data_IF_980936485955
#
_entry.id   IF_980936485955
#
_cell.length_a   1.000
_cell.length_b   1.000
_cell.length_c   1.000
_cell.angle_alpha   90.00
_cell.angle_beta   90.00
_cell.angle_gamma   90.00
#
_symmetry.space_group_name_H-M   'P 1'
#
loop_
_entity.id
_entity.type
_entity.pdbx_description
1 polymer ?
#
# COMPACT_ATOMS: atom_id res chain seq x y z
N UNK A 1 35.69 2.31 -1.52
CA UNK A 1 35.25 2.51 -0.44
C UNK A 1 34.12 2.78 -0.04
N UNK A 2 33.08 3.51 -1.01
CA UNK A 2 31.50 3.17 -1.48
C UNK A 2 30.98 2.15 -1.02
N UNK A 3 30.87 1.09 -1.51
CA UNK A 3 30.67 -0.36 -1.02
C UNK A 3 30.37 -0.64 0.43
N UNK A 4 31.69 -0.49 1.02
CA UNK A 4 31.98 -0.82 2.32
C UNK A 4 30.94 0.10 3.33
N UNK A 5 31.09 1.27 3.17
CA UNK A 5 30.34 2.48 3.84
C UNK A 5 28.56 1.99 3.42
N UNK A 6 28.02 1.56 2.92
CA UNK A 6 26.47 1.14 2.42
C UNK A 6 26.41 -0.10 3.76
N UNK A 7 27.73 -1.14 3.24
CA UNK A 7 27.41 -2.41 4.26
C UNK A 7 27.99 -2.20 5.75
N UNK A 8 28.39 -1.13 6.30
CA UNK A 8 28.62 -0.79 7.24
C UNK A 8 27.09 0.39 7.89
N UNK A 9 26.21 1.17 7.33
CA UNK A 9 25.27 1.88 7.64
C UNK A 9 23.68 0.99 7.37
N UNK A 10 23.92 -0.33 6.53
CA UNK A 10 22.70 -1.31 6.76
C UNK A 10 22.88 -2.32 8.26
N UNK A 11 24.21 -2.15 8.66
CA UNK A 11 24.14 -3.07 9.71
C UNK A 11 23.66 -2.55 10.94
N UNK A 12 24.12 -1.10 11.07
CA UNK A 12 23.93 -0.11 11.99
C UNK A 12 22.02 0.33 12.46
N UNK A 13 21.22 0.08 10.90
CA UNK A 13 20.09 0.23 11.15
C UNK A 13 19.27 -0.77 11.51
N UNK A 14 20.17 -2.01 11.22
CA UNK A 14 19.05 -3.45 11.55
C UNK A 14 19.27 -3.81 13.33
N UNK A 15 20.55 -3.01 13.34
CA UNK A 15 20.94 -3.40 14.64
C UNK A 15 20.15 -2.21 15.57
N UNK A 16 19.47 -0.92 15.03
CA UNK A 16 18.40 -0.03 15.68
C UNK A 16 17.25 -0.77 16.26
N UNK A 17 16.84 -1.83 14.74
CA UNK A 17 15.33 -2.65 14.54
C UNK A 17 15.29 -3.56 15.84
N UNK A 18 16.46 -4.32 15.78
CA UNK A 18 16.69 -5.90 16.69
C UNK A 18 16.65 -5.21 18.47
N UNK A 19 16.72 -3.50 18.57
CA UNK A 19 16.98 -3.08 19.76
C UNK A 19 15.32 -3.00 20.51
N UNK A 20 14.30 -3.21 19.75
CA UNK A 20 12.87 -3.20 19.93
C UNK A 20 12.37 -4.67 20.41
N UNK A 21 13.05 -5.34 20.19
CA UNK A 21 12.45 -7.01 20.58
C UNK A 21 13.23 -7.58 21.81
N UNK A 22 12.09 -7.86 22.58
CA UNK A 22 12.28 -8.54 23.99
C UNK A 22 12.03 -10.46 24.03
N UNK A 23 12.51 -11.21 25.06
CA UNK A 23 12.76 -12.51 24.52
C UNK A 23 12.33 -13.11 26.23
N UNK A 24 11.18 -14.11 26.00
CA UNK A 24 11.14 -14.77 27.16
C UNK A 24 11.76 -15.83 27.87
N UNK A 25 12.16 -16.12 28.36
CA UNK A 25 12.97 -17.16 29.32
C UNK A 25 13.46 -18.81 28.01
N UNK A 26 12.05 -18.73 27.84
CA UNK A 26 11.68 -20.34 26.32
C UNK A 26 12.39 -19.17 25.22
N UNK A 27 12.67 -18.28 24.75
CA UNK A 27 13.17 -17.52 23.75
C UNK A 27 12.23 -16.58 22.66
N UNK A 28 11.15 -16.90 22.83
CA UNK A 28 10.23 -15.98 21.93
C UNK A 28 9.91 -14.79 22.39
N UNK A 29 10.04 -14.45 21.03
CA UNK A 29 10.40 -12.64 20.49
C UNK A 29 9.30 -11.79 20.79
N UNK A 30 8.99 -11.32 21.30
CA UNK A 30 7.53 -10.64 21.75
C UNK A 30 8.13 -8.67 21.41
N UNK A 31 7.34 -7.76 21.37
CA UNK A 31 7.84 -6.46 21.40
C UNK A 31 8.14 -5.30 22.40
N UNK A 32 8.56 -4.19 23.06
CA UNK A 32 8.58 -3.37 23.88
C UNK A 32 7.46 -3.42 24.58
N UNK A 33 7.47 -2.60 25.54
CA UNK A 33 6.49 -2.25 26.71
C UNK A 33 5.19 -1.26 25.33
N UNK A 34 3.74 -1.96 25.80
CA UNK A 34 2.61 -0.91 25.28
C UNK A 34 2.21 -0.29 25.56
N UNK A 35 2.15 0.80 24.70
CA UNK A 35 2.36 2.19 24.42
C UNK A 35 0.92 2.57 24.59
N UNK A 36 -0.17 2.47 25.97
CA UNK A 36 -1.93 2.97 25.50
C UNK A 36 -2.04 4.18 25.36
N UNK A 37 -3.01 4.63 24.23
CA UNK A 37 -3.56 5.74 23.54
C UNK A 37 -4.85 6.13 24.04
N UNK A 38 -5.50 7.06 24.17
CA UNK A 38 -6.69 7.30 24.20
C UNK A 38 -7.20 8.25 23.45
N UNK A 39 -8.30 8.56 23.66
CA UNK A 39 -9.13 9.68 22.82
C UNK A 39 -8.72 10.79 21.74
N UNK A 40 -7.58 10.66 22.22
CA UNK A 40 -6.49 11.97 21.36
C UNK A 40 -6.24 10.79 19.91
N UNK A 41 -5.99 9.93 20.21
CA UNK A 41 -5.44 9.21 18.95
C UNK A 41 -6.60 9.31 17.51
N UNK A 42 -8.00 9.48 17.75
CA UNK A 42 -9.30 9.55 17.32
C UNK A 42 -9.56 11.20 16.76
N UNK A 43 -8.94 11.63 17.11
CA UNK A 43 -9.02 13.09 16.49
C UNK A 43 -8.43 13.26 15.00
N UNK A 44 -8.77 14.13 14.31
CA UNK A 44 -8.61 14.44 12.75
C UNK A 44 -7.04 14.60 12.98
N UNK A 45 -6.27 14.18 12.07
CA UNK A 45 -4.80 14.01 11.82
C UNK A 45 -4.14 14.93 10.63
N UNK A 46 -3.25 15.43 10.41
CA UNK A 46 -3.13 16.13 9.36
C UNK A 46 -2.42 14.73 8.26
N UNK A 47 -2.57 13.37 8.80
CA UNK A 47 -2.05 12.27 7.62
C UNK A 47 -2.61 11.26 8.22
N UNK A 48 -2.41 9.84 7.61
CA UNK A 48 -2.46 8.76 8.28
C UNK A 48 -1.94 8.33 9.16
N UNK A 49 -2.26 7.87 10.17
CA UNK A 49 -1.92 7.38 11.29
C UNK A 49 -2.28 6.21 11.64
N UNK A 50 -1.01 5.16 11.80
CA UNK A 50 -1.63 3.48 12.04
C UNK A 50 -0.57 3.35 13.33
N UNK A 51 -1.43 2.16 14.64
CA UNK A 51 -1.22 2.06 15.36
C UNK A 51 -1.07 0.53 15.54
N UNK A 52 -0.29 -0.13 15.62
CA UNK A 52 -0.53 -1.92 16.09
C UNK A 52 -1.47 -2.25 17.03
N UNK A 53 -2.24 -2.83 17.22
CA UNK A 53 -2.97 -3.61 18.35
C UNK A 53 -2.76 -4.74 19.04
N UNK A 54 -1.28 -5.53 18.74
CA UNK A 54 -1.61 -6.38 18.72
C UNK A 54 -1.85 -7.97 17.58
N UNK A 55 -1.13 -9.08 17.63
CA UNK A 55 -1.79 -10.11 16.73
C UNK A 55 -1.62 -9.62 15.42
N UNK A 56 -2.79 -9.56 14.85
CA UNK A 56 -3.03 -9.37 13.29
C UNK A 56 -3.60 -7.54 13.15
N UNK A 57 -3.92 -6.87 15.02
CA UNK A 57 -4.92 -6.25 14.67
C UNK A 57 -4.19 -4.88 14.54
N UNK A 58 -5.18 -3.89 13.61
CA UNK A 58 -4.14 -2.64 13.55
C UNK A 58 -5.59 -1.28 13.45
N UNK A 59 -5.32 -0.06 14.01
CA UNK A 59 -5.96 0.80 14.11
C UNK A 59 -5.36 2.22 13.75
N UNK A 60 -6.27 2.71 12.32
CA UNK A 60 -6.11 3.42 11.24
C UNK A 60 -6.81 4.73 11.70
N UNK A 61 -6.20 5.67 11.49
CA UNK A 61 -6.58 7.23 11.76
C UNK A 61 -6.27 7.83 10.01
N UNK A 62 -6.99 7.85 9.40
CA UNK A 62 -6.98 8.74 8.16
C UNK A 62 -7.79 10.23 7.84
N UNK A 63 -6.56 11.22 8.42
CA UNK A 63 -7.20 12.18 8.86
C UNK A 63 -8.52 12.55 9.30
N UNK A 64 -9.02 11.55 10.55
CA UNK A 64 -10.22 11.83 11.31
C UNK A 64 -11.32 10.53 10.95
N UNK A 65 -10.98 9.66 9.98
CA UNK A 65 -11.82 8.78 9.59
C UNK A 65 -11.06 7.46 10.00
N UNK A 66 -11.48 6.92 11.23
CA UNK A 66 -11.21 6.10 12.23
C UNK A 66 -11.42 4.32 12.04
N UNK A 67 -10.86 3.56 11.56
CA UNK A 67 -10.91 2.48 11.38
C UNK A 67 -9.93 1.35 12.04
N UNK A 68 -10.33 0.04 12.55
CA UNK A 68 -9.81 -1.29 12.77
C UNK A 68 -9.71 -1.91 11.96
N UNK A 69 -8.69 -2.86 11.72
CA UNK A 69 -8.69 -4.22 11.26
C UNK A 69 -8.31 -5.49 12.17
N UNK A 70 -9.06 -6.08 12.12
CA UNK A 70 -8.81 -7.75 12.89
C UNK A 70 -8.34 -7.22 14.83
N UNK A 71 -9.70 -6.25 15.29
CA UNK A 71 -9.24 -6.00 16.66
C UNK A 71 -9.29 -7.00 17.66
N UNK A 72 -8.42 -7.88 17.99
CA UNK A 72 -8.18 -8.61 19.14
C UNK A 72 -8.10 -8.12 20.68
N UNK A 73 -8.84 -7.33 20.72
CA UNK A 73 -8.66 -6.52 22.48
C UNK A 73 -8.93 -6.70 23.36
N UNK A 74 -9.53 -8.34 23.36
CA UNK A 74 -10.11 -8.55 24.87
C UNK A 74 -10.72 -10.08 24.30
N UNK A 75 -10.69 -11.31 25.32
CA UNK A 75 -11.90 -12.13 24.93
C UNK A 75 -10.56 -13.11 24.13
N UNK A 76 -9.61 -13.62 23.98
CA UNK A 76 -8.32 -14.17 23.36
C UNK A 76 -8.44 -15.56 24.72
N UNK A 77 -8.50 -16.68 24.21
CA UNK A 77 -8.32 -18.22 24.88
C UNK A 77 -7.26 -18.52 25.66
N UNK A 78 -6.37 -18.11 24.99
CA UNK A 78 -4.70 -18.08 24.93
C UNK A 78 -3.96 -17.07 26.19
N UNK A 79 -3.00 -16.97 26.94
CA UNK A 79 -2.43 -16.36 27.38
C UNK A 79 -1.58 -15.23 26.40
N UNK A 80 -1.20 -13.98 27.03
CA UNK A 80 -0.78 -12.89 25.99
C UNK A 80 0.24 -12.63 26.49
N UNK A 81 1.30 -12.05 25.57
CA UNK A 81 2.90 -11.54 26.17
C UNK A 81 2.89 -10.09 26.07
N UNK A 82 1.75 -9.42 25.75
CA UNK A 82 1.48 -7.92 25.84
C UNK A 82 0.03 -7.36 26.37
N UNK A 83 -0.03 -6.08 27.14
CA UNK A 83 -1.42 -6.05 27.15
C UNK A 83 -2.03 -4.93 25.90
N UNK A 84 -3.34 -4.80 25.83
CA UNK A 84 -3.82 -3.93 24.76
C UNK A 84 -4.32 -2.62 25.01
N UNK A 85 -3.36 -1.81 24.02
CA UNK A 85 -2.48 -0.89 24.29
C UNK A 85 -3.85 0.05 23.95
N UNK A 86 -5.25 -0.03 23.79
CA UNK A 86 -6.95 0.33 24.14
C UNK A 86 -7.46 -0.54 24.51
N UNK A 87 -8.25 -0.40 25.62
CA UNK A 87 -9.57 -1.37 25.84
C UNK A 87 -10.86 -0.48 24.47
N UNK A 88 -11.68 -1.71 24.71
CA UNK A 88 -12.89 -1.71 24.05
C UNK A 88 -14.17 -0.05 24.15
N UNK A 89 -13.80 -0.59 25.83
CA UNK A 89 -14.54 0.49 26.61
C UNK A 89 -14.11 1.85 26.34
N UNK A 90 -12.56 2.56 25.90
CA UNK A 90 -11.69 3.66 25.87
C UNK A 90 -12.21 4.00 24.18
N UNK A 91 -12.34 3.34 23.48
CA UNK A 91 -12.68 3.52 22.00
C UNK A 91 -13.85 4.83 21.63
N UNK A 92 -13.57 5.88 21.40
CA UNK A 92 -14.98 7.06 21.39
C UNK A 92 -15.72 6.76 20.51
N UNK A 93 -15.20 6.58 19.20
CA UNK A 93 -16.01 6.33 18.17
C UNK A 93 -15.44 5.68 16.81
N UNK A 94 -15.26 4.55 15.88
CA UNK A 94 -14.83 4.34 14.68
C UNK A 94 -15.90 4.09 13.76
N UNK A 95 -15.44 4.78 12.35
CA UNK A 95 -16.42 4.34 11.13
C UNK A 95 -16.22 3.12 10.76
N UNK A 96 -15.60 2.16 10.80
CA UNK A 96 -15.44 0.76 10.66
C UNK A 96 -14.70 0.04 11.46
N UNK A 97 -14.98 -1.28 11.43
CA UNK A 97 -14.36 -2.67 12.06
C UNK A 97 -14.43 -3.62 10.58
N UNK A 98 -13.06 -3.57 9.83
CA UNK A 98 -12.57 -4.81 9.00
C UNK A 98 -12.29 -6.14 9.59
N UNK A 99 -13.07 -7.14 9.67
CA UNK A 99 -12.68 -8.31 9.69
C UNK A 99 -12.09 -9.29 8.94
N UNK A 100 -10.88 -9.87 8.41
CA UNK A 100 -9.97 -10.86 7.77
C UNK A 100 -11.08 -12.39 7.50
N UNK A 101 -11.02 -12.87 8.46
CA UNK A 101 -11.55 -14.28 8.69
C UNK A 101 -12.35 -14.48 10.25
N UNK A 102 -12.73 -15.52 10.51
CA UNK A 102 -13.51 -16.23 11.28
C UNK A 102 -12.87 -16.45 12.81
N UNK A 103 -11.23 -16.75 12.67
CA UNK A 103 -10.55 -16.79 14.17
C UNK A 103 -10.47 -16.29 14.79
N UNK A 104 -10.27 -16.68 16.17
CA UNK A 104 -10.85 -15.91 17.32
C UNK A 104 -9.53 -15.01 17.81
N UNK A 105 -8.48 -15.20 16.55
CA UNK A 105 -7.29 -13.96 17.25
C UNK A 105 -7.52 -13.01 16.02
N UNK A 106 -8.43 -13.20 14.74
CA UNK A 106 -8.83 -11.57 14.14
C UNK A 106 -10.15 -11.39 14.71
N UNK A 107 -11.49 -12.33 14.52
CA UNK A 107 -12.84 -12.10 14.53
C UNK A 107 -12.50 -12.27 16.11
N UNK A 108 -12.76 -11.46 17.21
CA UNK A 108 -12.34 -11.48 18.93
C UNK A 108 -14.36 -11.28 18.96
N UNK A 109 -14.73 -11.91 19.02
CA UNK A 109 -16.52 -11.93 19.33
C UNK A 109 -16.66 -10.92 20.52
N UNK A 110 -15.59 -11.09 21.93
CA UNK A 110 -15.99 -10.15 22.81
C UNK A 110 -15.12 -8.43 22.81
N UNK A 111 -14.85 -8.39 22.21
CA UNK A 111 -13.88 -6.94 21.38
C UNK A 111 -14.71 -6.56 20.33
N UNK A 112 -15.74 -7.11 19.05
CA UNK A 112 -16.36 -6.58 18.59
C UNK A 112 -17.81 -6.46 18.55
N UNK A 113 -18.33 -6.84 19.83
CA UNK A 113 -19.70 -6.98 20.83
C UNK A 113 -19.25 -5.47 21.73
N UNK A 114 -18.42 -5.06 22.29
CA UNK A 114 -18.12 -3.89 23.26
C UNK A 114 -17.99 -2.82 21.96
N UNK A 115 -17.18 -2.65 20.92
CA UNK A 115 -17.23 -2.05 19.75
C UNK A 115 -18.24 -1.31 18.80
N UNK A 116 -19.82 -2.34 19.26
CA UNK A 116 -20.80 -2.50 18.23
C UNK A 116 -21.48 -0.83 18.53
N UNK A 117 -21.48 -0.39 20.00
CA UNK A 117 -22.44 0.80 19.85
C UNK A 117 -21.24 1.90 19.76
N UNK A 118 -20.24 1.77 19.19
CA UNK A 118 -19.62 3.14 19.15
C UNK A 118 -18.74 2.76 17.54
N UNK A 119 -19.11 1.79 16.90
CA UNK A 119 -18.72 1.55 15.49
C UNK A 119 -19.95 1.63 14.29
N UNK A 120 -19.23 2.22 13.32
CA UNK A 120 -20.32 2.62 12.47
C UNK A 120 -20.78 1.31 11.28
N UNK A 121 -19.61 1.06 11.35
CA UNK A 121 -20.30 -0.79 10.79
C UNK A 121 -18.95 -1.75 10.82
N UNK A 122 -19.05 -2.83 10.62
CA UNK A 122 -18.35 -4.03 10.87
C UNK A 122 -18.31 -4.58 9.20
N UNK A 123 -17.16 -4.92 8.46
CA UNK A 123 -16.93 -4.83 6.99
C UNK A 123 -16.40 -6.70 7.03
N UNK A 124 -16.82 -7.17 6.37
CA UNK A 124 -15.48 -9.02 5.92
C UNK A 124 -17.00 -9.75 4.80
N UNK A 125 -15.78 -10.79 5.02
CA UNK A 125 -16.67 -11.67 3.63
C UNK A 125 -18.18 -11.90 3.88
N UNK A 126 -18.80 -12.53 2.98
CA UNK A 126 -19.89 -13.24 3.27
C UNK A 126 -20.60 -13.82 4.18
N UNK A 127 -19.08 -14.44 4.58
CA UNK A 127 -19.51 -16.08 5.55
C UNK A 127 -19.28 -14.94 7.09
N UNK A 128 -18.12 -14.68 7.43
CA UNK A 128 -18.31 -14.11 8.44
C UNK A 128 -19.39 -13.12 9.12
N UNK A 129 -19.36 -12.26 8.09
CA UNK A 129 -20.86 -11.14 8.20
C UNK A 129 -22.07 -12.09 8.38
N UNK A 130 -22.61 -13.07 8.25
CA UNK A 130 -23.43 -14.16 9.17
C UNK A 130 -23.26 -14.30 10.16
N UNK A 131 -21.91 -14.64 10.24
CA UNK A 131 -21.70 -14.87 12.34
C UNK A 131 -22.17 -13.32 12.86
N UNK A 132 -21.24 -12.21 12.28
CA UNK A 132 -21.64 -11.15 12.93
C UNK A 132 -23.37 -10.22 12.70
N UNK A 133 -24.11 -10.97 11.79
CA UNK A 133 -25.63 -10.61 12.14
C UNK A 133 -26.09 -11.55 12.84
N UNK A 134 -25.78 -13.01 13.32
CA UNK A 134 -26.15 -14.03 14.12
C UNK A 134 -25.77 -12.53 15.74
N UNK A 135 -24.59 -12.04 16.08
CA UNK A 135 -24.43 -11.18 17.04
C UNK A 135 -25.12 -10.17 16.89
N UNK A 136 -25.95 -9.89 16.17
CA UNK A 136 -26.51 -8.01 15.96
C UNK A 136 -26.01 -6.94 16.03
N UNK A 137 -24.80 -7.17 14.80
CA UNK A 137 -23.76 -6.34 14.72
C UNK A 137 -23.94 -5.75 13.45
N UNK A 138 -24.00 -4.15 13.42
CA UNK A 138 -24.61 -3.70 11.78
C UNK A 138 -22.97 -3.91 10.88
N UNK A 139 -23.71 -5.04 10.11
CA UNK A 139 -22.65 -5.54 9.23
C UNK A 139 -22.64 -6.04 7.96
N UNK A 140 -21.68 -5.40 6.87
CA UNK A 140 -21.91 -5.95 5.59
C UNK A 140 -21.03 -6.71 5.16
N UNK A 141 -21.50 -7.94 4.44
CA UNK A 141 -20.67 -9.17 3.83
C UNK A 141 -20.43 -8.63 1.99
N UNK A 142 -19.34 -9.04 1.87
CA UNK A 142 -18.45 -8.74 0.48
C UNK A 142 -17.92 -9.68 -0.30
N UNK A 143 -18.18 -10.13 -1.14
CA UNK A 143 -16.99 -10.63 -2.32
C UNK A 143 -15.95 -10.59 -2.73
N UNK A 144 -14.84 -11.16 -3.05
CA UNK A 144 -13.40 -10.73 -3.05
C UNK A 144 -13.18 -10.05 -3.98
N UNK A 145 -14.09 -9.50 -4.90
CA UNK A 145 -13.78 -8.71 -6.06
C UNK A 145 -14.33 -7.60 -5.78
N UNK A 146 -15.21 -6.71 -4.76
CA UNK A 146 -15.78 -6.20 -4.43
C UNK A 146 -15.08 -4.68 -3.56
N UNK A 147 -15.11 -3.64 -4.34
CA UNK A 147 -14.98 -2.49 -3.86
C UNK A 147 -15.96 -1.62 -3.35
N UNK A 148 -15.96 -1.27 -1.71
CA UNK A 148 -16.63 -0.21 -0.94
C UNK A 148 -15.78 0.97 -0.27
N UNK A 149 -16.49 2.22 0.01
CA UNK A 149 -15.93 3.19 1.14
C UNK A 149 -16.17 3.63 2.64
N UNK A 150 -15.70 3.67 3.23
CA UNK A 150 -15.66 4.30 4.12
C UNK A 150 -15.25 5.67 4.09
N UNK A 151 -16.20 6.55 4.32
CA UNK A 151 -16.50 8.55 3.99
C UNK A 151 -15.08 8.65 2.74
N UNK A 152 -13.52 8.52 3.14
CA UNK A 152 -12.76 9.28 2.71
C UNK A 152 -11.78 7.96 2.15
N UNK A 153 -12.10 6.71 2.79
CA UNK A 153 -10.84 5.43 2.41
C UNK A 153 -12.03 4.63 1.88
N UNK A 154 -11.25 3.72 0.57
CA UNK A 154 -12.12 2.91 -0.34
C UNK A 154 -10.97 1.92 0.40
N UNK A 155 -11.90 0.51 0.27
CA UNK A 155 -11.13 -0.46 0.07
C UNK A 155 -11.72 -2.01 -0.69
N UNK A 156 -10.61 -2.66 -0.62
CA UNK A 156 -11.02 -3.49 -1.84
C UNK A 156 -10.66 -4.89 -0.98
N UNK A 157 -11.75 -6.06 -0.79
CA UNK A 157 -10.78 -7.21 -0.80
C UNK A 157 -9.97 -8.12 -1.92
N UNK A 158 -9.17 -8.80 -0.88
CA UNK A 158 -8.08 -9.22 -1.62
C UNK A 158 -8.18 -10.78 -0.96
N UNK A 159 -7.96 -11.63 -2.08
CA UNK A 159 -7.96 -12.87 -1.78
C UNK A 159 -7.11 -13.49 -0.83
N UNK A 160 -7.58 -14.95 -0.21
CA UNK A 160 -6.68 -15.78 1.28
C UNK A 160 -6.71 -16.36 0.79
N UNK A 161 -5.88 -17.61 1.28
CA UNK A 161 -6.01 -18.90 1.58
C UNK A 161 -5.65 -19.29 2.93
N UNK A 162 -6.42 -19.97 3.92
CA UNK A 162 -6.36 -19.75 5.41
C UNK A 162 -7.56 -20.81 5.71
N UNK A 163 -7.78 -21.88 4.97
CA UNK A 163 -8.63 -23.24 5.34
C UNK A 163 -8.07 -24.27 6.04
N UNK A 164 -7.14 -24.02 7.50
CA UNK A 164 -6.92 -24.49 8.17
C UNK A 164 -7.77 -26.00 8.59
N UNK A 165 -8.83 -25.57 9.44
CA UNK A 165 -10.08 -25.70 9.61
C UNK A 165 -10.64 -26.97 9.09
N UNK A 166 -10.31 -27.30 8.19
CA UNK A 166 -10.52 -28.16 6.62
C UNK A 166 -9.22 -29.26 7.22
N UNK A 167 -8.06 -28.86 7.69
CA UNK A 167 -7.06 -29.97 8.16
C UNK A 167 -7.19 -30.82 9.18
N UNK A 168 -8.35 -30.08 9.74
CA UNK A 168 -8.94 -30.78 11.11
C UNK A 168 -10.24 -31.43 11.35
N UNK A 169 -10.58 -32.42 12.33
CA UNK A 169 -12.18 -32.84 12.65
C UNK A 169 -12.50 -31.87 13.43
N UNK A 170 -14.09 -31.54 13.66
CA UNK A 170 -14.69 -30.76 14.84
C UNK A 170 -15.58 -30.08 14.30
N UNK A 171 -15.49 -29.13 12.82
CA UNK A 171 -17.11 -28.24 12.07
C UNK A 171 -17.69 -28.74 11.59
N UNK A 172 -18.55 -28.32 11.72
CA UNK A 172 -19.82 -28.63 10.64
C UNK A 172 -19.87 -28.17 9.51
N UNK A 173 -18.89 -27.71 9.12
CA UNK A 173 -18.81 -27.39 7.45
C UNK A 173 -17.71 -27.57 6.83
N UNK A 174 -17.73 -27.28 5.82
CA UNK A 174 -16.71 -27.24 5.23
C UNK A 174 -16.25 -25.87 4.66
N UNK A 175 -14.80 -25.05 5.10
CA UNK A 175 -14.82 -23.58 4.88
C UNK A 175 -14.29 -23.70 3.63
N UNK A 176 -14.33 -22.54 2.75
CA UNK A 176 -14.27 -22.03 1.45
C UNK A 176 -13.01 -21.03 1.63
N UNK A 177 -12.39 -20.83 0.23
CA UNK A 177 -11.21 -19.66 0.49
C UNK A 177 -12.09 -18.37 0.43
N UNK A 178 -13.48 -18.41 0.01
CA UNK A 178 -13.87 -16.64 -0.22
C UNK A 178 -14.50 -16.56 1.33
N UNK A 179 -14.47 -17.51 2.61
CA UNK A 179 -14.89 -17.08 3.55
C UNK A 179 -13.85 -15.91 4.26
N UNK A 180 -12.18 -16.01 3.71
CA UNK A 180 -11.47 -15.61 4.35
C UNK A 180 -10.66 -14.40 3.04
N UNK A 181 -10.20 -13.41 3.70
CA UNK A 181 -9.86 -12.04 2.65
C UNK A 181 -8.50 -11.35 3.38
N UNK A 182 -7.75 -10.71 2.83
CA UNK A 182 -7.17 -9.48 2.75
C UNK A 182 -7.50 -8.41 2.27
N UNK A 183 -7.61 -7.15 3.00
CA UNK A 183 -7.84 -5.68 2.15
C UNK A 183 -6.80 -5.12 1.95
N UNK A 184 -7.31 -4.46 0.83
CA UNK A 184 -6.73 -3.41 0.03
C UNK A 184 -7.36 -1.82 0.64
N UNK A 185 -6.52 -1.29 1.34
CA UNK A 185 -7.21 0.31 1.91
C UNK A 185 -6.79 1.05 1.91
N UNK A 186 -6.94 2.03 0.80
CA UNK A 186 -6.92 3.44 0.29
C UNK A 186 -7.03 4.35 0.80
N UNK A 187 -6.20 5.40 1.40
CA UNK A 187 -6.17 6.31 2.01
C UNK A 187 -6.11 7.59 1.77
N UNK A 188 -6.05 8.35 2.18
CA UNK A 188 -5.88 10.19 1.55
C UNK A 188 -4.09 10.12 1.30
N UNK A 189 -3.54 9.12 2.26
CA UNK A 189 -1.78 9.26 2.38
C UNK A 189 -1.13 8.08 1.44
N UNK A 190 -1.94 6.89 1.23
CA UNK A 190 -1.23 5.93 0.64
C UNK A 190 -2.35 4.29 0.73
N UNK A 191 -1.87 3.76 -0.40
CA UNK A 191 -2.48 2.62 0.21
C UNK A 191 -1.72 1.56 1.20
N UNK A 192 -2.61 0.55 2.12
CA UNK A 192 -2.21 -0.36 3.07
C UNK A 192 -2.89 -1.50 2.48
N UNK A 193 -2.13 -2.78 2.84
CA UNK A 193 -2.03 -4.16 2.51
C UNK A 193 -2.39 -4.72 3.86
N UNK A 194 -3.12 -5.11 4.58
CA UNK A 194 -3.82 -6.41 5.44
C UNK A 194 -4.21 -7.40 4.77
N UNK A 195 -3.12 -8.52 4.68
CA UNK A 195 -2.97 -9.41 4.23
C UNK A 195 -3.95 -10.75 4.80
N UNK A 196 -4.36 -10.64 6.28
CA UNK A 196 -4.72 -11.31 7.37
C UNK A 196 -3.82 -12.15 7.66
N UNK A 197 -3.68 -13.72 7.84
CA UNK A 197 -2.72 -14.89 8.15
C UNK A 197 -3.13 -15.37 6.85
N UNK A 198 -3.25 -15.26 6.04
CA UNK A 198 -3.28 -16.47 4.56
C UNK A 198 -1.78 -16.76 4.00
N UNK A 199 -2.22 -18.10 4.01
CA UNK A 199 -1.17 -18.72 3.07
C UNK A 199 -0.82 -18.21 1.83
N UNK A 200 0.42 -18.28 1.61
CA UNK A 200 1.23 -17.69 0.18
C UNK A 200 0.27 -17.71 -1.19
N UNK A 201 -0.31 -16.38 -1.98
CA UNK A 201 -0.80 -16.75 -3.11
C UNK A 201 0.13 -16.34 -4.52
N UNK A 202 0.52 -16.54 -5.67
CA UNK A 202 1.32 -16.22 -6.24
C UNK A 202 0.63 -14.69 -6.83
N UNK A 203 -0.63 -14.58 -7.01
CA UNK A 203 -1.51 -12.88 -6.91
C UNK A 203 -0.90 -11.75 -6.08
N UNK A 204 -0.15 -12.36 -4.75
CA UNK A 204 0.47 -10.80 -3.60
C UNK A 204 1.60 -10.98 -4.15
N UNK A 205 1.97 -11.15 -5.52
CA UNK A 205 2.99 -10.44 -5.88
C UNK A 205 3.11 -9.46 -6.99
N UNK A 206 1.77 -9.27 -7.30
CA UNK A 206 0.96 -8.60 -8.44
C UNK A 206 -0.40 -7.52 -8.17
N UNK A 207 -0.39 -7.29 -6.74
CA UNK A 207 -1.48 -6.52 -6.34
C UNK A 207 -0.97 -4.73 -6.84
N UNK A 208 -1.82 -4.00 -6.64
CA UNK A 208 -1.36 -2.47 -6.73
C UNK A 208 -0.33 -2.31 -5.75
N UNK A 209 1.00 -2.26 -5.73
CA UNK A 209 2.25 -1.86 -5.37
C UNK A 209 1.96 -0.90 -3.90
N UNK A 210 1.59 -1.45 -2.50
CA UNK A 210 1.22 -0.84 -1.07
C UNK A 210 1.99 0.21 -0.73
N UNK A 211 1.88 0.75 -0.34
CA UNK A 211 2.67 2.00 0.78
C UNK A 211 3.28 1.03 2.03
N UNK A 212 1.90 0.71 2.79
CA UNK A 212 2.45 -0.08 3.94
C UNK A 212 1.97 -1.86 3.73
N UNK A 213 2.32 -2.88 4.43
CA UNK A 213 2.58 -3.89 4.44
C UNK A 213 2.11 -4.21 5.80
N UNK A 214 1.02 -4.97 6.35
CA UNK A 214 0.82 -5.69 7.94
C UNK A 214 1.36 -6.58 7.14
N UNK A 215 2.64 -6.86 7.45
CA UNK A 215 3.51 -7.97 7.47
C UNK A 215 3.81 -9.15 8.15
N UNK A 216 2.94 -10.11 7.79
CA UNK A 216 2.83 -11.53 8.75
C UNK A 216 4.29 -12.06 7.82
N UNK A 217 4.94 -13.09 8.77
CA UNK A 217 5.93 -13.98 8.23
C UNK A 217 6.42 -15.08 9.07
N UNK A 218 5.25 -15.32 10.10
CA UNK A 218 5.09 -16.76 10.47
C UNK A 218 5.49 -18.11 9.66
N UNK A 219 6.17 -18.83 10.16
CA UNK A 219 6.50 -19.81 9.60
C UNK A 219 6.33 -20.93 9.49
N UNK A 220 4.95 -21.41 9.21
CA UNK A 220 4.24 -22.79 8.89
C UNK A 220 3.51 -22.52 8.41
N UNK A 221 2.67 -23.89 8.23
CA UNK A 221 1.73 -24.29 7.18
C UNK A 221 0.38 -23.57 6.83
N UNK A 222 -0.01 -23.10 7.65
CA UNK A 222 -0.92 -21.64 7.82
C UNK A 222 -1.03 -20.76 7.16
N UNK A 223 0.19 -19.75 7.44
CA UNK A 223 0.37 -18.51 7.37
C UNK A 223 1.85 -18.35 6.15
N UNK A 224 1.75 -17.16 5.56
CA UNK A 224 2.61 -16.72 3.95
C UNK A 224 3.82 -18.03 4.36
N UNK A 225 4.75 -18.13 5.37
CA UNK A 225 6.16 -18.54 5.72
C UNK A 225 6.88 -17.48 5.48
N UNK A 226 7.89 -17.72 6.30
CA UNK A 226 9.07 -16.83 6.38
C UNK A 226 9.73 -16.08 4.65
N UNK A 227 10.14 -17.99 3.77
CA UNK A 227 10.52 -17.62 2.99
C UNK A 227 9.62 -16.61 1.77
N UNK A 228 8.26 -16.66 1.80
CA UNK A 228 7.21 -16.15 1.02
C UNK A 228 7.18 -14.77 0.92
N UNK A 229 6.93 -14.53 2.74
CA UNK A 229 7.42 -13.34 3.23
C UNK A 229 8.32 -12.05 2.67
N UNK A 230 9.24 -13.05 2.53
CA UNK A 230 10.46 -12.25 1.96
C UNK A 230 10.40 -12.29 0.88
N UNK A 231 9.56 -12.93 -0.18
CA UNK A 231 9.36 -12.41 -1.72
C UNK A 231 8.30 -11.57 -1.36
N UNK A 232 7.50 -11.53 -0.91
CA UNK A 232 6.35 -10.55 -1.13
C UNK A 232 7.32 -9.54 -0.88
N UNK A 233 7.91 -8.92 0.04
CA UNK A 233 8.91 -7.72 1.19
C UNK A 233 9.62 -7.12 -0.39
N UNK A 234 10.21 -8.29 -0.99
CA UNK A 234 11.37 -7.97 -2.34
C UNK A 234 10.19 -7.77 -3.74
N UNK A 235 9.19 -7.67 -3.39
CA UNK A 235 7.95 -7.42 -4.86
C UNK A 235 7.77 -6.19 -4.60
N UNK A 236 7.70 -5.49 -3.85
CA UNK A 236 7.47 -4.28 -2.95
C UNK A 236 8.91 -3.46 -1.90
N UNK A 237 9.45 -2.98 -2.48
CA UNK A 237 10.78 -2.73 -2.10
C UNK A 237 10.70 -1.67 -1.53
N UNK A 238 9.83 -0.67 -1.41
CA UNK A 238 9.48 0.49 -0.81
C UNK A 238 8.45 0.67 -0.21
N UNK A 239 7.50 -0.58 0.40
CA UNK A 239 6.62 -0.71 1.22
C UNK A 239 6.96 -0.62 2.57
N UNK A 240 6.59 0.09 3.27
CA UNK A 240 6.65 0.00 4.51
C UNK A 240 6.34 -1.43 5.30
N UNK A 241 7.19 -2.20 6.08
CA UNK A 241 6.62 -3.37 6.61
C UNK A 241 6.47 -3.49 8.09
N UNK A 242 5.21 -3.25 8.80
CA UNK A 242 4.99 -3.00 9.76
C UNK A 242 4.40 -4.69 10.25
N UNK A 243 5.50 -5.40 11.26
CA UNK A 243 5.33 -6.57 11.60
C UNK A 243 4.13 -6.85 12.53
N UNK A 244 3.36 -8.14 11.76
CA UNK A 244 2.44 -8.32 12.12
C UNK A 244 2.01 -9.78 13.03
N UNK A 245 0.69 -10.02 13.79
CA UNK A 245 0.52 -11.23 14.21
C UNK A 245 1.78 -12.11 15.67
N UNK A 246 2.68 -12.02 15.04
CA UNK A 246 4.03 -12.29 16.15
C UNK A 246 4.28 -11.70 17.39
N UNK A 247 4.88 -11.85 18.17
CA UNK A 247 5.03 -11.47 19.80
C UNK A 247 3.93 -11.25 20.86
N UNK A 248 2.59 -11.64 20.27
CA UNK A 248 1.25 -10.99 20.85
C UNK A 248 1.06 -12.06 22.22
N UNK A 249 0.81 -13.92 21.56
CA UNK A 249 0.70 -15.14 22.42
C UNK A 249 1.47 -15.40 23.28
N UNK A 250 1.10 -15.66 24.18
CA UNK A 250 2.87 -16.37 24.45
C UNK A 250 2.56 -18.14 24.44
N UNK A 251 2.72 -18.22 23.39
CA UNK A 251 3.20 -19.63 22.76
C UNK A 251 4.23 -20.19 22.16
N UNK A 252 5.46 -20.00 23.18
CA UNK A 252 6.63 -20.51 22.53
C UNK A 252 6.62 -21.73 21.44
N UNK A 253 5.76 -22.70 21.85
CA UNK A 253 5.95 -24.14 20.79
C UNK A 253 4.92 -23.87 19.67
N UNK A 254 4.36 -22.92 19.03
CA UNK A 254 3.28 -22.57 18.07
C UNK A 254 3.82 -21.43 17.37
N UNK A 255 4.30 -22.20 16.06
CA UNK A 255 5.15 -21.51 14.98
C UNK A 255 4.12 -20.13 14.51
N UNK A 256 2.97 -20.41 14.25
CA UNK A 256 2.01 -19.41 14.05
C UNK A 256 1.94 -17.86 15.00
N UNK A 257 1.99 -18.00 16.03
CA UNK A 257 2.34 -16.88 16.72
C UNK A 257 3.96 -16.61 17.10
N UNK A 258 4.98 -17.62 16.89
CA UNK A 258 6.40 -17.42 17.72
C UNK A 258 6.99 -17.08 16.39
N UNK A 259 6.76 -15.97 15.31
CA UNK A 259 8.32 -15.78 14.21
C UNK A 259 9.12 -14.63 15.00
N UNK A 260 10.10 -14.77 14.54
CA UNK A 260 11.17 -13.98 15.23
C UNK A 260 11.60 -12.92 14.08
N UNK A 261 11.66 -11.34 14.28
CA UNK A 261 11.88 -10.67 13.85
C UNK A 261 13.77 -10.38 12.85
N UNK A 262 14.00 -11.14 13.98
CA UNK A 262 15.89 -11.54 13.62
C UNK A 262 15.44 -12.03 12.47
N UNK A 263 15.09 -13.30 12.02
CA UNK A 263 14.83 -14.27 11.08
C UNK A 263 14.69 -13.08 9.34
N UNK A 264 14.30 -12.21 9.59
CA UNK A 264 14.09 -10.68 8.56
C UNK A 264 15.60 -10.65 8.17
N UNK A 265 16.45 -10.25 9.18
CA UNK A 265 17.40 -9.39 9.08
C UNK A 265 18.56 -10.30 7.83
N UNK A 266 18.56 -9.42 6.63
CA UNK A 266 19.56 -9.65 5.63
C UNK A 266 18.71 -10.40 4.89
N UNK A 267 17.37 -10.32 4.96
CA UNK A 267 16.74 -11.26 3.81
C UNK A 267 16.01 -10.33 2.94
N UNK A 268 15.45 -8.95 3.48
CA UNK A 268 14.63 -8.25 2.78
C UNK A 268 15.90 -6.81 2.26
N UNK A 269 15.07 -6.71 0.90
CA UNK A 269 15.99 -5.35 0.13
C UNK A 269 15.66 -4.71 1.05
N UNK A 270 16.44 -3.45 1.29
CA UNK A 270 15.83 -2.13 1.51
C UNK A 270 15.57 -2.74 3.44
N UNK A 271 16.26 -3.20 4.64
CA UNK A 271 16.02 -3.79 5.81
C UNK A 271 15.20 -2.95 7.04
N UNK A 272 15.82 -0.80 6.33
CA UNK A 272 15.46 0.29 7.25
C UNK A 272 13.96 0.44 7.10
N UNK A 273 13.12 -0.30 6.18
CA UNK A 273 11.79 -0.23 5.91
C UNK A 273 10.97 -1.01 7.30
N UNK A 274 11.65 -2.15 7.81
CA UNK A 274 11.11 -3.00 8.56
C UNK A 274 10.46 -2.51 9.97
N UNK A 275 9.07 -1.91 10.26
CA UNK A 275 9.26 -1.62 11.63
C UNK A 275 8.63 -2.69 12.67
N UNK A 276 9.52 -2.56 14.09
CA UNK A 276 9.14 -3.29 15.31
C UNK A 276 8.44 -2.51 15.96
N UNK A 277 7.19 -2.42 15.48
CA UNK A 277 6.31 -1.47 16.64
C UNK A 277 5.83 -2.02 18.09
N UNK A 278 6.04 -1.35 19.38
CA UNK A 278 5.01 -1.54 20.41
C UNK A 278 3.97 -1.40 19.79
N UNK A 279 3.06 -2.24 20.86
CA UNK A 279 1.63 -2.38 20.46
C UNK A 279 1.13 -0.25 20.89
N UNK A 280 0.27 0.13 20.13
CA UNK A 280 0.13 1.04 20.36
C UNK A 280 0.78 2.65 20.38
N UNK A 281 2.06 2.06 19.61
CA UNK A 281 3.55 3.07 18.98
C UNK A 281 2.29 3.69 17.40
N UNK A 282 2.73 4.73 17.69
CA UNK A 282 2.38 5.75 16.26
C UNK A 282 3.37 5.30 15.02
N UNK A 283 2.85 4.84 13.80
CA UNK A 283 3.46 5.20 12.46
C UNK A 283 2.78 5.93 11.29
N UNK A 284 3.22 6.88 11.24
CA UNK A 284 2.70 8.22 10.42
C UNK A 284 3.26 7.71 9.06
N UNK A 285 1.92 7.25 8.22
CA UNK A 285 2.00 7.10 6.54
C UNK A 285 2.10 8.41 6.27
N UNK A 286 3.46 8.67 6.30
CA UNK A 286 4.06 9.91 5.03
C UNK A 286 3.58 9.59 4.01
N UNK A 287 2.60 10.20 3.20
CA UNK A 287 2.59 10.06 1.50
C UNK A 287 4.07 9.62 0.72
N UNK A 288 3.62 8.34 0.08
CA UNK A 288 5.55 8.06 -0.40
C UNK A 288 5.35 8.91 -1.59
N UNK A 289 6.56 9.45 -1.22
CA UNK A 289 7.30 10.18 -2.61
C UNK A 289 7.34 8.76 -3.71
N UNK A 290 7.03 7.65 -3.69
CA UNK A 290 6.78 6.17 -4.81
C UNK A 290 6.31 7.95 -6.26
N UNK A 291 6.99 7.62 -7.29
CA UNK A 291 6.97 8.07 -8.66
C UNK A 291 6.75 9.88 -8.02
N UNK A 292 7.03 10.22 -6.86
CA UNK A 292 7.53 11.93 -6.75
C UNK A 292 8.80 12.00 -7.01
N UNK A 293 8.99 13.31 -8.11
CA UNK A 293 10.38 13.56 -8.58
C UNK A 293 11.12 13.92 -7.77
N UNK A 294 12.25 13.29 -7.52
CA UNK A 294 13.28 13.99 -6.65
C UNK A 294 14.19 14.87 -7.83
N UNK A 295 14.28 15.58 -7.19
CA UNK A 295 15.08 17.19 -7.87
C UNK A 295 16.82 16.89 -7.67
N UNK A 296 16.98 16.02 -6.51
CA UNK A 296 18.56 15.98 -6.79
C UNK A 296 19.16 14.85 -7.50
N UNK A 297 17.97 13.51 -8.28
CA UNK A 297 18.71 13.07 -9.01
C UNK A 297 18.15 13.39 -10.70
N UNK A 298 17.53 14.50 -11.21
CA UNK A 298 17.49 14.82 -11.87
C UNK A 298 19.17 15.60 -12.86
N UNK A 299 18.66 15.08 -14.47
CA UNK A 299 19.60 15.61 -15.16
C UNK A 299 19.79 17.16 -15.32
N UNK A 300 18.62 17.55 -15.79
CA UNK A 300 18.06 19.21 -15.46
C UNK A 300 17.39 19.59 -14.84
N UNK A 301 16.82 20.74 -14.15
CA UNK A 301 16.57 21.62 -13.24
C UNK A 301 14.96 21.29 -13.55
N UNK A 302 14.43 20.90 -12.56
CA UNK A 302 12.94 20.58 -12.61
C UNK A 302 11.76 21.61 -13.33
N UNK A 303 12.42 23.11 -13.58
CA UNK A 303 11.40 24.01 -14.33
C UNK A 303 10.55 24.59 -13.71
N UNK A 304 9.44 25.30 -14.64
CA UNK A 304 8.21 25.65 -13.46
C UNK A 304 7.30 24.57 -13.63
N UNK A 305 6.20 24.87 -13.39
CA UNK A 305 4.97 24.07 -12.65
C UNK A 305 4.10 25.20 -13.93
N UNK A 306 3.44 24.14 -15.15
CA UNK A 306 2.84 25.21 -16.33
C UNK A 306 1.41 24.87 -15.63
N UNK A 307 0.53 26.06 -16.18
CA UNK A 307 -0.67 26.65 -15.52
C UNK A 307 -1.65 26.59 -17.20
N UNK A 308 -1.82 25.34 -17.43
CA UNK A 308 -2.72 25.24 -18.91
C UNK A 308 -3.80 24.36 -18.63
N UNK A 309 -4.85 24.56 -19.27
CA UNK A 309 -5.88 23.29 -18.93
C UNK A 309 -5.87 22.03 -19.55
N UNK A 310 -4.96 22.30 -20.76
CA UNK A 310 -4.29 21.05 -21.23
C UNK A 310 -3.59 19.85 -21.09
N UNK A 311 -3.43 20.12 -19.34
CA UNK A 311 -2.72 19.26 -18.53
C UNK A 311 -3.43 19.09 -17.56
N UNK A 312 -3.59 17.71 -17.38
CA UNK A 312 -3.97 16.95 -15.90
C UNK A 312 -2.86 16.88 -14.96
N UNK A 313 -3.53 17.49 -13.72
CA UNK A 313 -2.52 17.51 -12.60
C UNK A 313 -1.41 18.74 -12.70
N UNK A 314 -0.06 18.13 -12.36
CA UNK A 314 0.80 19.03 -12.17
C UNK A 314 1.98 18.46 -13.06
N UNK A 315 2.46 19.13 -14.09
CA UNK A 315 3.31 19.41 -14.94
C UNK A 315 4.47 20.32 -15.01
N UNK A 316 5.72 19.78 -15.01
CA UNK A 316 6.66 20.63 -14.82
C UNK A 316 7.24 20.84 -16.32
N UNK A 317 7.62 22.34 -16.71
CA UNK A 317 8.05 22.25 -18.15
C UNK A 317 9.67 23.17 -18.15
N UNK A 318 10.82 22.70 -18.52
CA UNK A 318 12.22 23.32 -18.70
C UNK A 318 12.38 23.45 -20.16
N UNK A 319 12.58 24.49 -20.17
CA UNK A 319 13.18 24.83 -21.88
C UNK A 319 14.63 25.03 -21.55
N UNK A 320 15.30 24.08 -22.55
CA UNK A 320 16.68 23.62 -22.56
C UNK A 320 17.12 24.56 -24.03
N UNK A 321 16.84 23.96 -25.11
CA UNK A 321 17.25 24.86 -26.09
C UNK A 321 16.28 25.06 -27.12
N UNK A 322 16.39 26.49 -27.72
CA UNK A 322 15.76 26.93 -28.62
C UNK A 322 16.17 27.67 -29.67
N UNK A 323 16.27 26.97 -30.92
CA UNK A 323 16.80 27.54 -32.73
C UNK A 323 15.23 27.63 -33.31
N UNK A 324 16.01 28.45 -34.88
CA UNK A 324 15.07 28.23 -35.48
C UNK A 324 15.13 27.27 -36.87
N UNK A 325 15.42 25.72 -36.23
CA UNK A 325 15.17 24.71 -36.39
C UNK A 325 14.26 23.53 -36.28
N UNK A 326 14.42 23.70 -34.11
CA UNK A 326 14.02 22.48 -33.26
C UNK A 326 14.08 23.37 -31.95
N UNK A 327 13.05 22.67 -30.96
CA UNK A 327 12.92 23.11 -29.96
C UNK A 327 13.25 21.95 -28.81
N UNK A 328 14.05 22.45 -27.91
CA UNK A 328 14.24 20.56 -26.63
C UNK A 328 13.93 21.17 -25.41
N UNK A 329 12.72 20.67 -24.85
CA UNK A 329 12.24 20.78 -23.71
C UNK A 329 12.15 19.68 -22.52
N UNK A 330 12.30 20.00 -21.46
CA UNK A 330 12.23 18.46 -20.20
C UNK A 330 10.68 19.02 -19.90
N UNK A 331 10.32 17.62 -20.02
CA UNK A 331 8.90 17.69 -19.26
C UNK A 331 8.78 16.98 -18.26
N UNK A 332 8.42 17.54 -16.76
CA UNK A 332 8.27 16.06 -15.73
C UNK A 332 6.76 16.14 -15.60
N UNK A 333 6.22 15.30 -15.82
CA UNK A 333 4.44 14.89 -14.68
C UNK A 333 4.88 13.79 -13.68
N UNK A 334 4.01 14.63 -12.68
CA UNK A 334 4.20 13.81 -11.43
C UNK A 334 3.14 12.67 -11.35
N UNK A 335 2.80 11.69 -10.77
CA UNK A 335 2.09 10.27 -11.02
C UNK A 335 0.52 10.93 -11.29
N UNK A 336 0.09 9.81 -12.41
CA UNK A 336 -1.44 9.76 -12.37
C UNK A 336 -1.41 11.55 -13.22
N UNK A 337 -0.58 12.48 -13.52
CA UNK A 337 -0.01 13.64 -14.50
C UNK A 337 0.03 13.35 -16.21
N UNK A 338 -0.86 13.71 -17.02
CA UNK A 338 -0.35 13.70 -18.94
C UNK A 338 -1.27 14.93 -19.17
N UNK A 339 -0.77 15.19 -20.61
CA UNK A 339 -1.29 15.93 -21.42
C UNK A 339 -2.64 15.60 -21.99
N UNK A 340 -3.75 16.01 -22.74
CA UNK A 340 -4.55 16.32 -23.56
C UNK A 340 -4.21 15.88 -24.94
N UNK A 341 -4.96 14.76 -25.78
CA UNK A 341 -4.59 14.57 -26.56
C UNK A 341 -4.30 16.17 -28.01
N UNK A 342 -2.94 15.65 -28.80
CA UNK A 342 -3.22 16.87 -29.89
C UNK A 342 -2.23 16.61 -30.85
N UNK A 343 -2.31 17.15 -31.64
CA UNK A 343 -1.24 17.18 -32.80
C UNK A 343 -0.39 18.08 -33.29
N UNK A 344 0.90 17.72 -33.71
CA UNK A 344 1.90 18.49 -34.51
C UNK A 344 1.62 18.26 -35.96
N UNK A 345 0.91 19.67 -36.68
CA UNK A 345 0.88 19.67 -37.90
C UNK A 345 1.81 19.22 -38.84
N UNK A 346 2.96 19.97 -38.62
CA UNK A 346 3.78 20.05 -39.77
C UNK A 346 5.27 19.81 -39.00
N UNK A 347 5.08 18.80 -37.80
CA UNK A 347 6.64 19.01 -36.82
C UNK A 347 6.47 17.67 -36.38
N UNK A 348 7.70 16.66 -36.86
CA UNK A 348 8.35 15.33 -35.84
C UNK A 348 8.18 16.05 -34.14
N UNK A 349 7.84 15.16 -33.52
CA UNK A 349 7.86 14.85 -32.04
C UNK A 349 9.02 13.59 -31.96
N UNK A 350 9.99 14.19 -30.97
CA UNK A 350 10.80 12.55 -30.37
C UNK A 350 10.66 12.70 -28.77
N UNK A 351 10.66 11.77 -27.97
CA UNK A 351 10.82 11.85 -26.69
C UNK A 351 11.81 10.69 -26.33
N UNK A 352 12.43 11.29 -25.42
CA UNK A 352 13.56 10.66 -24.68
C UNK A 352 13.65 10.37 -23.14
N UNK A 353 12.93 9.38 -22.68
CA UNK A 353 12.43 9.18 -21.70
C UNK A 353 13.65 8.74 -20.74
N UNK A 354 13.88 9.90 -19.34
CA UNK A 354 15.15 10.11 -18.71
C UNK A 354 14.68 9.36 -17.36
N UNK A 355 13.29 9.30 -17.21
CA UNK A 355 13.19 8.97 -15.39
C UNK A 355 11.40 8.52 -15.06
N UNK A 356 11.41 7.42 -14.35
CA UNK A 356 10.14 7.26 -14.27
C UNK A 356 9.32 6.48 -15.46
N UNK A 357 7.96 5.84 -14.78
CA UNK A 357 7.11 5.45 -15.51
C UNK A 357 6.00 6.15 -16.43
N UNK A 358 6.05 6.03 -17.35
CA UNK A 358 4.52 6.73 -18.12
C UNK A 358 3.54 6.04 -19.57
N UNK A 359 2.70 6.31 -20.02
CA UNK A 359 2.55 6.13 -21.21
C UNK A 359 2.32 7.03 -22.51
N UNK A 360 2.06 6.10 -23.34
CA UNK A 360 1.96 6.83 -24.89
C UNK A 360 1.19 6.35 -25.64
N UNK A 361 -0.05 7.46 -26.25
CA UNK A 361 -0.48 6.68 -27.44
C UNK A 361 -0.87 7.25 -28.53
N UNK A 362 -1.06 6.99 -29.63
CA UNK A 362 -1.31 7.02 -30.86
C UNK A 362 -2.90 6.80 -31.11
N UNK A 363 -3.73 7.58 -31.73
CA UNK A 363 -5.47 7.90 -31.77
C UNK A 363 -5.49 6.52 -33.05
N UNK A 364 -6.23 5.32 -32.28
CA UNK A 364 -6.63 4.17 -33.01
C UNK A 364 -5.79 3.31 -32.67
N UNK A 365 -4.65 3.46 -31.91
CA UNK A 365 -3.58 2.18 -31.39
C UNK A 365 -3.61 1.65 -29.68
N UNK A 366 -2.85 0.87 -29.11
CA UNK A 366 -3.06 0.72 -28.27
C UNK A 366 -2.25 1.55 -27.58
N UNK A 367 -2.68 1.89 -26.11
CA UNK A 367 -1.65 2.73 -25.42
C UNK A 367 0.13 1.80 -24.85
N UNK A 368 1.26 2.34 -24.43
CA UNK A 368 2.04 1.89 -24.68
C UNK A 368 2.53 2.38 -23.34
N UNK A 369 3.36 1.73 -22.23
CA UNK A 369 4.41 2.02 -21.57
C UNK A 369 5.80 2.49 -21.69
N UNK A 370 5.94 3.71 -20.77
CA UNK A 370 7.22 4.04 -21.77
C UNK A 370 8.01 3.73 -20.23
N UNK A 371 8.91 3.25 -20.24
CA UNK A 371 10.36 2.97 -19.04
C UNK A 371 11.65 3.94 -19.47
N UNK A 372 12.40 4.21 -18.46
CA UNK A 372 13.49 5.07 -18.60
C UNK A 372 14.27 4.38 -19.50
N UNK A 373 14.68 5.20 -20.61
CA UNK A 373 16.11 4.76 -21.94
C UNK A 373 15.35 4.57 -23.13
N UNK A 374 13.65 4.54 -22.90
CA UNK A 374 13.07 4.66 -24.17
C UNK A 374 12.72 5.55 -24.89
N UNK A 375 12.94 5.56 -26.52
CA UNK A 375 12.69 6.57 -27.56
C UNK A 375 11.35 6.48 -28.12
N UNK A 376 10.61 7.45 -28.04
CA UNK A 376 9.29 7.72 -29.16
C UNK A 376 9.83 8.62 -30.04
N UNK A 377 9.50 8.30 -31.11
CA UNK A 377 9.20 9.36 -32.65
C UNK A 377 7.70 9.39 -32.65
N UNK A 378 7.27 10.55 -33.21
CA UNK A 378 5.74 10.57 -33.63
C UNK A 378 6.10 11.60 -34.86
N UNK A 379 5.39 10.68 -35.85
CA UNK A 379 5.37 11.99 -37.15
C UNK A 379 4.00 13.09 -36.97
N UNK A 380 4.72 13.92 -38.11
CA UNK A 380 3.67 14.91 -37.81
C UNK A 380 2.13 14.54 -38.53
N UNK A 381 1.45 15.52 -37.85
CA UNK A 381 -0.48 15.35 -37.66
C UNK A 381 -0.94 13.69 -37.42
N UNK A 382 0.06 13.65 -36.19
CA UNK A 382 -0.41 12.49 -35.38
C UNK A 382 -0.76 12.39 -34.20
N UNK A 383 -2.23 12.42 -34.54
CA UNK A 383 -2.85 12.42 -32.62
C UNK A 383 -2.17 11.84 -31.57
N UNK A 384 -1.62 12.33 -31.03
CA UNK A 384 -1.05 11.26 -29.16
C UNK A 384 -1.60 12.25 -28.22
N UNK A 385 -1.20 11.38 -26.94
CA UNK A 385 -1.16 12.10 -25.86
C UNK A 385 -0.14 11.19 -24.96
N UNK A 386 0.55 11.53 -24.07
CA UNK A 386 1.72 11.12 -23.14
C UNK A 386 1.60 11.62 -21.25
N UNK A 387 1.92 10.92 -20.69
CA UNK A 387 2.54 11.39 -19.42
C UNK A 387 2.44 10.35 -18.07
N UNK A 388 2.79 10.68 -17.03
CA UNK A 388 3.01 9.56 -16.30
C UNK A 388 1.69 8.10 -16.37
N UNK A 389 2.21 7.27 -15.41
CA UNK A 389 1.52 5.87 -14.69
C UNK A 389 0.93 6.90 -13.70
N UNK A 390 -0.38 5.82 -13.27
CA UNK A 390 -1.25 6.15 -12.11
C UNK A 390 -0.12 6.35 -10.70
N UNK A 391 1.07 5.48 -10.51
CA UNK A 391 1.44 5.50 -9.55
C UNK A 391 3.31 5.64 -10.08
N UNK A 392 3.88 6.60 -10.41
CA UNK A 392 5.04 6.78 -11.35
C UNK A 392 4.96 8.16 -11.95
N UNK A 393 5.96 8.84 -11.86
CA UNK A 393 6.20 9.86 -12.19
C UNK A 393 6.69 9.79 -13.78
N UNK A 394 6.87 10.87 -14.88
CA UNK A 394 7.34 10.52 -16.00
C UNK A 394 8.58 12.03 -16.20
N UNK A 395 9.50 11.82 -15.95
CA UNK A 395 10.28 12.54 -16.68
C UNK A 395 11.36 12.44 -18.00
N UNK A 396 11.14 13.06 -19.14
CA UNK A 396 11.61 13.43 -20.41
C UNK A 396 12.10 14.83 -21.22
N UNK A 397 12.76 13.91 -22.14
CA UNK A 397 12.99 14.96 -23.15
C UNK A 397 12.22 15.11 -24.19
N UNK A 398 11.48 16.14 -24.60
CA UNK A 398 11.08 16.67 -25.75
C UNK A 398 11.64 17.00 -26.75
N UNK A 399 12.30 16.92 -28.37
CA UNK A 399 12.44 17.32 -29.24
C UNK A 399 11.72 17.50 -30.46
N UNK A 400 11.60 19.03 -30.61
CA UNK A 400 9.94 19.17 -31.30
C UNK A 400 10.84 20.11 -32.50
N UNK A 401 10.40 19.43 -33.90
CA UNK A 401 10.64 20.57 -35.11
C UNK A 401 10.10 21.91 -34.87
N UNK A 402 10.83 23.16 -35.61
CA UNK A 402 10.42 24.34 -35.69
C UNK A 402 9.07 24.27 -37.07
N UNK A 403 8.03 24.71 -36.69
CA UNK A 403 7.63 24.75 -38.49
C UNK A 403 6.98 26.22 -38.07
N UNK A 404 6.71 27.29 -39.23
CA UNK A 404 6.10 28.32 -39.06
C UNK A 404 4.51 28.84 -39.32
N UNK A 405 3.83 27.22 -38.96
CA UNK A 405 2.92 27.57 -38.44
C UNK A 405 1.77 26.91 -37.66
N UNK A 406 1.75 27.47 -36.50
CA UNK A 406 1.50 26.69 -35.01
C UNK A 406 2.17 25.28 -34.33
N UNK A 407 2.82 25.57 -33.38
CA UNK A 407 3.51 24.52 -32.80
C UNK A 407 2.65 23.05 -32.37
N UNK A 408 1.54 23.67 -31.83
CA UNK A 408 0.99 22.39 -30.95
C UNK A 408 -1.12 22.66 -31.53
N UNK A 409 -1.61 21.52 -31.53
CA UNK A 409 -3.04 21.85 -31.80
C UNK A 409 -3.39 20.78 -31.06
N UNK A 410 -4.08 21.40 -29.98
CA UNK A 410 -5.13 20.63 -29.05
C UNK A 410 -6.34 20.21 -29.32
N UNK A 411 -6.63 19.14 -28.47
CA UNK A 411 -7.82 18.11 -28.91
C UNK A 411 -8.65 17.79 -27.40
N UNK A 412 -9.50 16.39 -27.79
CA UNK A 412 -9.86 16.48 -25.96
C UNK A 412 -9.30 16.23 -25.27
N UNK A 413 -9.73 15.91 -23.67
CA UNK A 413 -8.93 15.79 -23.04
C UNK A 413 -9.10 13.83 -22.65
N UNK A 414 -7.98 13.08 -22.22
CA UNK A 414 -7.50 11.61 -22.15
C UNK A 414 -8.79 10.94 -21.25
N UNK A 415 -10.17 10.35 -21.75
CA UNK A 415 -10.72 10.05 -21.24
C UNK A 415 -10.54 9.21 -19.95
N UNK A 416 -10.66 9.18 -18.73
CA UNK A 416 -10.31 8.54 -17.53
C UNK A 416 -9.90 7.26 -16.95
N UNK A 417 -11.05 7.02 -17.83
CA UNK A 417 -11.35 5.30 -17.71
C UNK A 417 -10.58 4.46 -18.69
N UNK A 418 -10.40 4.72 -20.10
CA UNK A 418 -9.27 4.55 -20.54
C UNK A 418 -7.59 4.82 -20.33
N UNK A 419 -7.42 5.61 -19.58
CA UNK A 419 -6.28 6.34 -18.57
C UNK A 419 -6.09 5.11 -18.20
N UNK A 420 -7.34 4.81 -16.86
CA UNK A 420 -6.40 3.55 -16.04
C UNK A 420 -6.56 2.26 -16.31
N UNK A 421 -7.18 1.96 -17.70
CA UNK A 421 -7.15 0.67 -17.97
C UNK A 421 -5.92 0.10 -18.33
N UNK A 422 -5.90 -0.73 -17.60
CA UNK A 422 -4.45 -1.89 -17.61
C UNK A 422 -4.04 -2.45 -19.05
N UNK A 423 -2.85 -2.16 -19.17
CA UNK A 423 -2.01 -2.59 -20.48
C UNK A 423 -2.05 -3.66 -20.84
N UNK A 424 -2.41 -4.67 -21.54
CA UNK A 424 -2.92 -6.09 -22.03
C UNK A 424 -2.05 -6.51 -22.14
#
# INVERSE_FOLDING_TARGET
MQATIIFLFCLLCAFHSIAQVRYTEKGQAYPLATQHFGKEAFAPSNQTVIRWLGNAGFFINSRGTCIMVDPMLAGFDMPLLIEPPILPEEVPALDAVLITHSDNDHFSKPTCKRLADVCGAFYSTVYVDSLMKNMRLPSFGHGLEDTFRIKDITVSLTPAWHTWQNEFGGFDRVFQREDYCGFLIKTADGLIWAPGDSRFLPEFLRLPAPDVIFFDFSDDGWHIGLDNAVKIANAYPDAQLLLSHWGTVDAPDMKSFNADPKDLVGRIVTPERIHILAPGEEFVLTASQKGAINKDDMIFNLGKKTVSEHYSGNVYISGLLQTAEYDINQLAFEPGCHNDWHIHPDASQVLLILDGKGYYQEEGKPKRLLVKGDVIKTAPNVKHWHGATPDSHLVHLSITDRSGKGHIQWHEKVDSTEYLKPIK
#
